data_IF_504252508006
#
_entry.id   IF_504252508006
#
_cell.length_a   1.000
_cell.length_b   1.000
_cell.length_c   1.000
_cell.angle_alpha   90.00
_cell.angle_beta   90.00
_cell.angle_gamma   90.00
#
_symmetry.space_group_name_H-M   'P 1'
#
loop_
_entity.id
_entity.type
_entity.pdbx_description
1 polymer ?
#
# COMPACT_ATOMS: atom_id res chain seq x y z
N UNK A 1 -73.65 3.18 -25.77
CA UNK A 1 -73.09 3.57 -24.50
C UNK A 1 -73.49 2.93 -23.77
N UNK A 2 -72.56 2.36 -22.67
CA UNK A 2 -72.19 2.44 -21.06
C UNK A 2 -72.44 0.78 -21.01
N UNK A 3 -71.90 -0.10 -20.68
CA UNK A 3 -71.05 -0.25 -19.34
C UNK A 3 -71.75 -0.90 -18.28
N UNK A 4 -71.64 -2.14 -17.63
CA UNK A 4 -70.62 -2.69 -16.64
C UNK A 4 -70.50 -3.69 -16.72
N UNK A 5 -69.24 -4.67 -16.61
CA UNK A 5 -69.13 -6.15 -15.86
C UNK A 5 -69.29 -6.16 -14.70
N UNK A 6 -69.91 -7.38 -14.23
CA UNK A 6 -69.45 -8.11 -12.87
C UNK A 6 -68.28 -9.20 -13.41
N UNK A 7 -67.12 -9.61 -12.59
CA UNK A 7 -66.31 -10.34 -12.35
C UNK A 7 -65.92 -10.45 -10.75
N UNK A 8 -66.22 -11.39 -10.37
CA UNK A 8 -66.05 -12.01 -8.94
C UNK A 8 -64.24 -11.96 -9.13
N UNK A 9 -64.09 -11.05 -7.83
CA UNK A 9 -62.75 -11.40 -7.09
C UNK A 9 -62.84 -12.49 -6.34
N UNK A 10 -61.60 -13.25 -6.18
CA UNK A 10 -61.27 -14.44 -5.52
C UNK A 10 -60.20 -13.87 -5.28
N UNK A 11 -59.92 -13.55 -3.69
CA UNK A 11 -58.53 -13.34 -3.39
C UNK A 11 -57.83 -14.81 -3.14
N UNK A 12 -56.33 -14.66 -4.44
CA UNK A 12 -55.17 -15.52 -3.69
C UNK A 12 -54.21 -14.84 -2.79
N UNK A 13 -54.19 -15.40 -1.50
CA UNK A 13 -52.98 -15.20 -0.92
C UNK A 13 -51.43 -15.51 -1.36
N UNK A 14 -51.20 -14.13 -1.47
CA UNK A 14 -49.29 -13.99 -1.64
C UNK A 14 -48.27 -15.09 -1.12
N UNK A 15 -47.66 -16.06 -1.84
CA UNK A 15 -46.11 -17.02 -1.13
C UNK A 15 -45.67 -16.06 -2.04
N UNK A 16 -44.63 -14.89 -2.28
CA UNK A 16 -43.32 -14.33 -2.40
C UNK A 16 -41.99 -15.05 -2.10
N UNK A 17 -42.02 -16.05 -2.77
CA UNK A 17 -40.81 -16.79 -2.22
C UNK A 17 -39.85 -16.08 -2.84
N UNK A 18 -39.14 -14.94 -1.69
CA UNK A 18 -38.15 -14.32 -1.98
C UNK A 18 -37.31 -15.33 -1.77
N UNK A 19 -36.45 -15.41 -3.17
CA UNK A 19 -35.15 -16.50 -3.16
C UNK A 19 -34.55 -15.05 -2.95
N UNK A 20 -33.77 -15.23 -1.47
CA UNK A 20 -32.37 -13.99 -0.81
C UNK A 20 -31.16 -14.85 -1.89
N UNK A 21 -30.70 -13.87 -2.36
CA UNK A 21 -29.64 -14.46 -2.95
C UNK A 21 -29.02 -15.05 -1.79
N UNK A 22 -28.26 -16.15 -1.49
CA UNK A 22 -27.10 -16.66 -1.43
C UNK A 22 -25.75 -16.05 -1.30
N UNK A 23 -25.82 -15.10 -1.20
CA UNK A 23 -24.24 -14.14 -1.32
C UNK A 23 -24.09 -14.04 0.27
N UNK A 24 -24.12 -14.70 1.16
CA UNK A 24 -23.34 -15.43 2.28
C UNK A 24 -22.31 -16.03 1.46
N UNK A 25 -20.98 -15.13 0.86
CA UNK A 25 -19.50 -16.00 0.41
C UNK A 25 -19.01 -15.51 2.11
N UNK A 26 -19.15 -16.37 2.66
CA UNK A 26 -17.56 -16.86 3.65
C UNK A 26 -16.42 -16.36 2.31
N UNK A 27 -15.93 -15.42 2.24
CA UNK A 27 -15.11 -15.58 2.26
C UNK A 27 -13.94 -15.84 3.10
N UNK A 28 -13.36 -17.28 2.99
CA UNK A 28 -11.93 -17.78 3.16
C UNK A 28 -11.02 -16.39 2.91
N UNK A 29 -10.36 -16.00 4.08
CA UNK A 29 -9.65 -15.05 3.89
C UNK A 29 -8.38 -15.35 2.79
N UNK A 30 -8.89 -14.09 1.56
CA UNK A 30 -7.85 -14.51 0.73
C UNK A 30 -5.83 -14.55 1.24
N UNK A 31 -6.08 -13.74 1.41
CA UNK A 31 -4.39 -13.36 2.65
C UNK A 31 -4.28 -14.04 3.81
N UNK A 32 -3.96 -14.38 4.24
CA UNK A 32 -3.22 -15.41 5.73
C UNK A 32 -2.59 -14.08 6.17
N UNK A 33 -2.59 -13.80 7.53
CA UNK A 33 -1.90 -13.13 8.27
C UNK A 33 -0.39 -13.01 8.05
N UNK A 34 -0.03 -13.68 8.28
CA UNK A 34 1.65 -14.39 7.95
C UNK A 34 1.73 -13.36 6.72
N UNK A 35 1.23 -13.46 5.75
CA UNK A 35 1.36 -13.28 4.08
C UNK A 35 1.35 -11.80 4.05
N UNK A 36 -0.01 -10.95 4.72
CA UNK A 36 -0.22 -10.16 4.81
C UNK A 36 0.87 -9.28 5.83
N UNK A 37 1.49 -9.74 6.65
CA UNK A 37 2.63 -9.47 7.73
C UNK A 37 4.17 -9.84 6.59
N UNK A 38 3.95 -10.43 5.65
CA UNK A 38 5.65 -10.64 4.98
C UNK A 38 6.15 -11.73 5.17
N UNK A 39 5.00 -12.44 6.46
CA UNK A 39 6.09 -13.97 6.52
C UNK A 39 6.76 -15.14 5.83
N UNK A 40 5.58 -14.77 5.05
CA UNK A 40 5.88 -16.22 4.13
C UNK A 40 6.65 -15.88 2.75
N UNK A 41 7.16 -16.78 1.93
CA UNK A 41 7.39 -17.09 0.71
C UNK A 41 6.33 -16.78 -0.20
N UNK A 42 6.10 -16.19 -1.09
CA UNK A 42 5.43 -15.58 -2.38
C UNK A 42 5.59 -16.21 -3.39
N UNK A 43 4.56 -16.02 -4.42
CA UNK A 43 5.22 -16.13 -6.03
C UNK A 43 5.60 -14.65 -6.45
N UNK A 44 6.63 -14.31 -6.61
CA UNK A 44 7.27 -13.24 -7.16
C UNK A 44 7.99 -13.31 -8.65
N UNK A 45 7.56 -12.45 -9.75
CA UNK A 45 8.10 -12.40 -10.35
C UNK A 45 9.13 -11.35 -11.17
N UNK A 46 10.14 -11.59 -12.11
CA UNK A 46 11.18 -10.82 -12.57
C UNK A 46 12.17 -10.39 -11.71
N UNK A 47 13.61 -11.21 -11.85
CA UNK A 47 14.72 -10.62 -11.29
C UNK A 47 15.11 -9.21 -10.90
N UNK A 48 15.32 -8.40 -9.70
CA UNK A 48 14.89 -6.89 -9.47
C UNK A 48 14.08 -6.67 -9.71
N UNK A 49 12.77 -6.94 -9.90
CA UNK A 49 11.11 -6.63 -10.19
C UNK A 49 10.82 -6.74 -8.92
N UNK A 50 10.65 -8.46 -8.37
CA UNK A 50 10.14 -8.99 -7.59
C UNK A 50 8.38 -8.44 -7.38
N UNK A 51 7.59 -8.59 -8.34
CA UNK A 51 6.02 -8.34 -7.95
C UNK A 51 5.13 -9.79 -7.99
N UNK A 52 4.13 -9.87 -7.26
CA UNK A 52 3.00 -10.90 -7.90
C UNK A 52 2.90 -10.53 -9.37
N UNK A 53 2.57 -12.04 -10.05
CA UNK A 53 2.24 -12.12 -11.54
C UNK A 53 1.87 -11.01 -12.18
N UNK A 54 0.32 -10.58 -11.68
CA UNK A 54 0.16 -9.21 -12.53
C UNK A 54 0.17 -8.08 -12.58
N UNK A 55 1.19 -7.82 -11.19
CA UNK A 55 2.21 -6.48 -11.19
C UNK A 55 3.71 -6.27 -11.84
N UNK A 56 3.72 -7.56 -11.77
CA UNK A 56 4.49 -7.25 -12.68
C UNK A 56 4.25 -7.13 -13.60
N UNK A 57 3.71 -7.73 -14.73
CA UNK A 57 2.93 -7.67 -15.78
C UNK A 57 2.44 -6.61 -16.24
N UNK A 58 1.56 -6.17 -15.47
CA UNK A 58 1.23 -4.54 -15.60
C UNK A 58 2.58 -3.52 -15.44
N UNK A 59 3.33 -3.57 -14.69
CA UNK A 59 4.86 -3.09 -14.65
C UNK A 59 5.38 -2.83 -15.97
N UNK A 60 6.05 -4.26 -16.20
CA UNK A 60 6.31 -4.41 -17.76
C UNK A 60 5.69 -3.71 -19.06
N UNK A 61 4.37 -3.39 -19.04
CA UNK A 61 3.57 -2.70 -19.72
C UNK A 61 4.17 -1.35 -19.29
N UNK A 62 3.67 -0.33 -18.20
CA UNK A 62 4.36 0.40 -17.93
C UNK A 62 5.61 1.36 -18.15
N UNK A 63 6.48 -0.23 -17.85
CA UNK A 63 8.04 0.55 -18.23
C UNK A 63 8.39 0.40 -19.80
N UNK A 64 7.18 -0.14 -20.67
CA UNK A 64 7.51 0.10 -21.93
C UNK A 64 7.06 1.40 -22.56
N UNK A 65 5.86 2.06 -21.91
CA UNK A 65 5.40 2.97 -22.43
C UNK A 65 5.95 3.67 -22.30
N UNK A 66 6.93 3.60 -20.86
CA UNK A 66 7.56 5.36 -20.61
C UNK A 66 9.20 4.98 -21.15
N UNK A 67 9.61 4.00 -21.75
CA UNK A 67 10.53 4.07 -22.54
C UNK A 67 10.30 4.81 -23.90
N UNK A 68 8.92 4.61 -24.01
CA UNK A 68 8.50 4.97 -25.71
C UNK A 68 8.63 6.51 -25.60
N UNK A 69 8.79 6.95 -24.43
CA UNK A 69 8.63 8.83 -24.23
C UNK A 69 9.77 8.93 -23.49
N UNK A 70 11.17 8.23 -23.76
CA UNK A 70 12.12 8.62 -23.47
C UNK A 70 13.12 8.78 -21.87
N UNK A 71 11.86 7.66 -20.89
CA UNK A 71 11.94 7.59 -19.81
C UNK A 71 12.43 5.69 -19.43
N UNK A 72 13.31 5.87 -18.76
CA UNK A 72 13.71 4.59 -18.04
C UNK A 72 12.99 4.15 -16.86
N UNK A 73 11.99 3.49 -16.47
CA UNK A 73 11.68 3.21 -14.99
C UNK A 73 12.86 2.01 -14.32
N UNK A 74 12.68 2.52 -13.61
CA UNK A 74 14.13 1.34 -12.76
C UNK A 74 13.73 1.45 -11.54
N UNK A 75 13.37 0.16 -10.61
CA UNK A 75 13.53 -0.33 -9.79
C UNK A 75 14.61 0.42 -8.39
N UNK A 76 13.92 0.62 -7.72
CA UNK A 76 14.94 1.01 -6.21
C UNK A 76 14.77 -0.22 -5.71
N UNK A 77 13.34 0.05 -4.95
CA UNK A 77 12.79 -0.68 -4.07
C UNK A 77 11.77 -1.63 -4.22
N UNK A 78 11.68 -2.88 -4.00
CA UNK A 78 9.73 -3.84 -4.28
C UNK A 78 9.39 -4.94 -3.59
N UNK A 79 9.38 -5.82 -3.54
CA UNK A 79 8.62 -6.52 -2.28
C UNK A 79 9.91 -6.94 -1.11
N UNK A 80 9.85 -7.10 0.05
CA UNK A 80 10.62 -6.75 0.79
C UNK A 80 10.00 -7.91 2.23
N UNK A 81 10.09 -9.10 2.15
CA UNK A 81 9.85 -9.56 3.31
C UNK A 81 9.75 -9.01 4.88
N UNK A 82 9.32 -9.51 6.08
CA UNK A 82 9.66 -9.31 7.36
C UNK A 82 10.77 -8.50 7.85
N UNK A 83 11.57 -10.29 7.67
CA UNK A 83 12.87 -9.90 8.08
C UNK A 83 13.67 -8.65 7.87
N UNK A 84 13.45 -8.65 6.22
CA UNK A 84 14.33 -7.51 5.87
C UNK A 84 13.56 -6.10 6.31
N UNK A 85 12.48 -6.09 6.60
CA UNK A 85 11.94 -4.48 7.23
C UNK A 85 12.18 -4.51 8.50
N UNK A 86 12.60 -5.33 9.24
CA UNK A 86 12.96 -5.46 10.75
C UNK A 86 14.39 -5.14 10.75
N UNK A 87 15.21 -5.78 9.83
CA UNK A 87 16.56 -5.23 9.88
C UNK A 87 16.74 -3.58 9.55
N UNK A 88 15.71 -2.84 8.57
CA UNK A 88 15.68 -1.49 8.09
C UNK A 88 15.66 -0.59 9.93
N UNK A 89 14.68 -1.46 10.29
CA UNK A 89 13.53 -1.16 11.72
C UNK A 89 15.08 -0.50 12.51
N UNK A 90 15.62 -1.73 13.01
CA UNK A 90 16.63 -2.21 13.98
C UNK A 90 17.69 -1.35 13.77
N UNK A 91 18.29 -1.49 12.48
CA UNK A 91 19.31 -0.32 12.40
C UNK A 91 19.09 0.84 12.35
N UNK A 92 18.02 1.72 11.89
CA UNK A 92 17.20 2.59 11.98
C UNK A 92 17.25 3.24 13.64
N UNK A 93 16.39 2.38 14.69
CA UNK A 93 16.69 2.65 16.08
C UNK A 93 17.80 2.70 16.41
N UNK A 94 18.45 1.80 16.68
CA UNK A 94 20.22 1.54 17.35
C UNK A 94 20.83 3.11 17.05
N UNK A 95 20.89 3.55 15.34
CA UNK A 95 21.49 4.28 14.78
C UNK A 95 20.99 5.94 15.35
N UNK A 96 19.64 5.94 15.97
CA UNK A 96 19.00 7.14 16.32
C UNK A 96 19.17 7.09 17.89
N UNK A 97 19.32 6.11 18.53
CA UNK A 97 18.60 6.08 19.81
C UNK A 97 20.21 5.91 20.22
N UNK A 98 21.44 5.09 19.51
CA UNK A 98 23.04 4.62 20.20
C UNK A 98 23.51 5.58 19.82
N UNK A 99 23.48 5.81 18.32
CA UNK A 99 25.07 6.85 17.77
C UNK A 99 23.88 7.98 17.67
N UNK A 100 22.36 8.94 17.69
CA UNK A 100 22.71 9.95 17.71
C UNK A 100 22.29 10.55 18.96
N UNK A 101 21.92 9.74 20.17
CA UNK A 101 21.53 9.75 21.36
C UNK A 101 20.22 10.21 21.51
N UNK A 102 19.37 9.81 20.14
CA UNK A 102 17.64 10.28 20.45
C UNK A 102 16.74 9.38 21.74
N UNK A 103 15.95 10.44 22.32
CA UNK A 103 15.35 9.67 22.96
C UNK A 103 14.31 9.04 22.05
N UNK A 104 13.91 7.76 22.76
CA UNK A 104 13.33 6.50 21.95
C UNK A 104 11.93 6.84 21.00
N UNK A 105 11.10 7.46 21.80
CA UNK A 105 9.97 8.03 21.02
C UNK A 105 10.18 9.20 19.82
N UNK A 106 10.89 9.59 19.66
CA UNK A 106 11.32 10.66 19.02
C UNK A 106 12.28 9.78 17.72
N UNK A 107 13.04 9.05 18.27
CA UNK A 107 13.83 8.47 17.51
C UNK A 107 12.46 7.31 16.66
N UNK A 108 11.48 6.57 17.08
CA UNK A 108 10.70 6.02 16.32
C UNK A 108 9.73 6.94 15.29
N UNK A 109 9.36 8.10 15.93
CA UNK A 109 8.31 9.39 15.41
C UNK A 109 9.01 9.18 14.48
N UNK A 110 10.60 9.71 14.21
CA UNK A 110 11.96 10.19 13.03
C UNK A 110 11.79 8.69 11.94
N UNK A 111 11.19 7.18 12.48
CA UNK A 111 11.56 6.29 11.83
C UNK A 111 10.33 6.15 10.98
N UNK A 112 8.95 6.59 11.29
CA UNK A 112 7.70 6.34 10.82
C UNK A 112 7.37 7.83 10.31
N UNK A 113 8.13 8.51 9.76
CA UNK A 113 8.14 9.39 8.61
C UNK A 113 8.40 8.89 7.14
N UNK A 114 9.58 7.68 7.13
CA UNK A 114 9.13 7.05 6.08
C UNK A 114 9.81 5.62 6.12
N UNK A 115 9.50 5.02 6.91
CA UNK A 115 9.42 3.67 7.22
C UNK A 115 8.58 2.61 8.31
N UNK A 116 8.04 1.91 7.76
CA UNK A 116 7.11 1.01 8.36
C UNK A 116 7.55 0.72 9.67
N UNK A 117 6.56 -0.29 10.88
CA UNK A 117 6.86 -0.78 11.31
C UNK A 117 6.64 -2.33 10.93
N UNK A 118 7.68 -3.24 11.09
CA UNK A 118 7.91 -4.49 10.42
C UNK A 118 6.59 -5.00 10.88
N UNK A 119 5.80 -5.99 9.77
CA UNK A 119 4.73 -6.23 9.42
C UNK A 119 3.84 -5.54 9.23
N UNK A 120 4.22 -4.26 8.91
CA UNK A 120 2.99 -3.76 8.24
C UNK A 120 3.28 -2.39 7.33
N UNK A 121 4.60 -2.67 6.19
CA UNK A 121 4.94 -2.54 5.07
C UNK A 121 3.94 -2.78 4.20
N UNK A 122 3.64 -1.91 3.05
CA UNK A 122 3.08 -2.52 1.67
C UNK A 122 3.59 -3.26 0.75
N UNK A 123 4.85 -3.05 0.71
CA UNK A 123 6.30 -3.88 0.12
C UNK A 123 5.89 -5.44 0.52
N UNK A 124 5.90 -5.96 1.56
CA UNK A 124 5.10 -7.28 1.94
C UNK A 124 4.29 -7.58 0.73
N UNK A 125 3.36 -7.28 0.28
CA UNK A 125 2.19 -7.59 -0.55
C UNK A 125 2.82 -7.82 -1.87
N UNK A 126 3.74 -7.54 -2.06
CA UNK A 126 4.47 -7.73 -3.70
C UNK A 126 3.69 -6.61 -4.78
N UNK A 127 3.46 -5.86 -4.56
CA UNK A 127 2.74 -4.95 -4.79
C UNK A 127 2.98 -3.40 -5.11
N UNK A 128 3.75 -2.99 -4.30
CA UNK A 128 4.01 -1.55 -4.06
C UNK A 128 5.67 -1.86 -4.90
N UNK A 129 6.21 -0.69 -4.89
CA UNK A 129 7.44 -0.20 -5.97
C UNK A 129 8.07 0.83 -5.52
N UNK A 130 9.40 1.49 -5.07
CA UNK A 130 9.66 2.27 -5.44
C UNK A 130 10.50 2.87 -6.65
N UNK A 131 10.23 3.76 -7.09
CA UNK A 131 11.02 3.83 -9.08
C UNK A 131 11.53 5.05 -9.15
N UNK A 132 12.33 5.27 -9.90
CA UNK A 132 13.23 6.31 -10.25
C UNK A 132 13.52 6.34 -11.78
N UNK A 133 14.10 7.73 -12.39
CA UNK A 133 14.51 7.13 -13.85
C UNK A 133 15.84 7.03 -14.08
N UNK A 134 15.72 5.77 -14.32
CA UNK A 134 17.33 5.62 -14.94
C UNK A 134 18.50 5.71 -15.49
N UNK A 135 17.86 7.22 -16.52
CA UNK A 135 18.48 7.74 -17.49
C UNK A 135 19.45 9.05 -16.58
N UNK A 136 19.06 9.24 -15.14
CA UNK A 136 19.55 10.68 -14.75
C UNK A 136 20.01 10.39 -13.56
N UNK A 137 21.09 10.20 -13.54
CA UNK A 137 22.50 10.16 -12.30
C UNK A 137 22.32 11.49 -11.67
N UNK A 138 22.10 10.78 -10.08
CA UNK A 138 22.19 11.96 -8.94
C UNK A 138 23.28 10.81 -8.12
N UNK A 139 23.89 11.94 -6.72
CA UNK A 139 24.72 11.40 -6.02
C UNK A 139 23.87 11.55 -4.62
N UNK A 140 24.22 10.81 -3.57
CA UNK A 140 23.66 10.26 -2.58
C UNK A 140 22.55 9.95 -2.63
N UNK A 141 21.16 9.74 -1.64
CA UNK A 141 19.98 9.24 -2.15
C UNK A 141 19.18 9.71 -2.72
N UNK A 142 18.45 8.56 -3.80
CA UNK A 142 17.81 8.97 -4.72
C UNK A 142 16.36 9.14 -4.06
N UNK A 143 16.10 8.67 -3.11
CA UNK A 143 14.69 8.79 -2.43
C UNK A 143 14.37 9.93 -1.84
N UNK A 144 14.65 11.01 -2.56
CA UNK A 144 14.53 12.37 -2.33
C UNK A 144 13.02 12.93 -2.48
N UNK A 145 12.46 13.54 -1.98
CA UNK A 145 11.28 14.41 -2.43
C UNK A 145 11.74 15.87 -3.32
N UNK A 146 12.43 15.98 -2.96
CA UNK A 146 13.19 17.61 -3.65
C UNK A 146 13.41 17.15 -5.17
N UNK A 147 14.28 15.86 -5.02
CA UNK A 147 15.02 15.42 -6.82
C UNK A 147 13.64 14.83 -7.67
N UNK A 148 12.30 14.92 -7.51
CA UNK A 148 10.91 15.19 -8.21
C UNK A 148 10.60 16.21 -8.60
N UNK A 149 10.79 17.12 -7.65
CA UNK A 149 10.18 18.39 -8.11
C UNK A 149 10.57 19.24 -9.13
N UNK A 150 10.58 20.38 -9.52
CA UNK A 150 10.84 21.61 -10.10
C UNK A 150 12.25 21.68 -9.83
N UNK A 151 12.91 21.48 -11.03
CA UNK A 151 14.69 21.40 -11.53
C UNK A 151 15.33 20.66 -10.65
N UNK A 152 14.71 19.79 -10.17
CA UNK A 152 14.95 18.05 -9.64
C UNK A 152 15.29 17.26 -10.79
N UNK A 153 16.33 16.26 -11.12
CA UNK A 153 16.96 15.08 -11.97
C UNK A 153 15.58 14.39 -12.08
N UNK A 154 14.47 14.23 -11.47
CA UNK A 154 13.44 13.37 -11.89
C UNK A 154 11.88 13.76 -11.99
N UNK A 155 12.03 15.13 -12.11
CA UNK A 155 11.20 15.99 -12.69
C UNK A 155 9.69 15.22 -13.88
N UNK A 156 11.07 15.26 -14.55
CA UNK A 156 9.89 14.76 -16.54
C UNK A 156 9.75 13.38 -15.88
N UNK A 157 10.22 12.54 -15.08
CA UNK A 157 9.33 11.26 -15.11
C UNK A 157 8.98 11.21 -13.78
N UNK A 158 8.48 12.49 -12.90
CA UNK A 158 7.53 12.42 -11.92
C UNK A 158 6.30 13.38 -12.48
N UNK A 159 6.10 14.15 -13.97
CA UNK A 159 5.52 14.66 -14.94
C UNK A 159 4.51 13.11 -15.44
N UNK A 160 5.42 12.26 -15.88
CA UNK A 160 5.64 11.50 -16.79
C UNK A 160 4.23 10.24 -15.36
N UNK A 161 4.70 10.02 -14.81
CA UNK A 161 3.76 9.20 -13.74
C UNK A 161 2.62 9.65 -13.31
N UNK A 162 2.62 10.95 -13.49
CA UNK A 162 1.46 11.55 -12.58
C UNK A 162 0.36 11.16 -13.52
N UNK A 163 0.83 11.68 -14.92
CA UNK A 163 -0.32 11.49 -15.95
C UNK A 163 -0.53 9.69 -16.79
N UNK A 164 0.30 9.13 -16.44
CA UNK A 164 0.77 7.82 -17.34
C UNK A 164 0.29 6.67 -16.36
N UNK A 165 0.97 6.42 -14.75
CA UNK A 165 0.72 5.51 -13.91
C UNK A 165 -0.30 4.55 -13.69
N UNK A 166 -1.98 5.35 -13.52
CA UNK A 166 -2.97 4.81 -13.29
C UNK A 166 -3.63 4.52 -14.63
N UNK A 167 -3.18 4.57 -15.49
CA UNK A 167 -3.49 3.56 -16.85
C UNK A 167 -2.83 2.05 -16.92
N UNK A 168 -2.19 1.99 -15.70
CA UNK A 168 -1.74 0.64 -15.74
C UNK A 168 -1.40 0.13 -14.27
N UNK A 169 -2.68 0.84 -14.14
CA UNK A 169 -3.33 0.19 -12.46
C UNK A 169 -2.17 0.68 -11.35
N UNK A 170 -1.16 1.69 -11.02
CA UNK A 170 0.18 1.79 -10.53
C UNK A 170 -0.45 2.75 -9.91
N UNK A 171 -0.88 3.34 -8.66
CA UNK A 171 -1.28 4.90 -7.83
C UNK A 171 0.18 5.40 -7.02
N UNK A 172 0.05 6.31 -7.21
CA UNK A 172 0.65 7.17 -5.76
C UNK A 172 0.02 7.14 -4.84
N UNK A 173 0.77 6.50 -3.58
CA UNK A 173 0.52 5.91 -2.31
C UNK A 173 0.29 7.02 -1.20
N UNK A 174 1.76 7.83 -1.12
CA UNK A 174 2.29 8.89 -0.24
C UNK A 174 1.75 10.21 -1.11
N UNK A 175 0.86 10.82 -1.25
CA UNK A 175 0.89 11.57 -1.65
C UNK A 175 1.04 13.51 -0.52
N UNK A 176 1.11 14.58 -1.65
CA UNK A 176 1.58 15.90 -1.11
C UNK A 176 0.81 16.44 -0.95
N UNK A 177 -0.51 15.74 -0.35
CA UNK A 177 -1.93 16.48 0.33
C UNK A 177 -1.56 16.89 1.19
N UNK A 178 -1.22 18.29 1.52
CA UNK A 178 -1.20 18.66 3.16
C UNK A 178 -1.64 18.61 4.29
N UNK A 179 -3.02 17.62 4.08
CA UNK A 179 -4.08 17.44 5.49
C UNK A 179 -3.54 16.07 5.57
N UNK A 180 -2.74 15.17 4.89
CA UNK A 180 -1.95 13.87 5.28
C UNK A 180 -0.90 13.97 6.94
N UNK A 181 -1.30 12.89 7.43
CA UNK A 181 -0.73 12.91 8.92
C UNK A 181 0.21 11.97 8.88
N UNK A 182 0.31 10.79 8.01
CA UNK A 182 1.24 9.38 8.12
C UNK A 182 2.82 9.69 7.77
N UNK A 183 3.03 8.76 6.87
CA UNK A 183 4.47 9.08 6.31
C UNK A 183 4.39 10.25 5.21
N UNK A 184 5.45 10.63 4.77
CA UNK A 184 5.83 12.09 4.36
C UNK A 184 5.18 11.91 2.94
N UNK A 185 5.40 13.01 1.90
CA UNK A 185 5.30 12.43 0.25
C UNK A 185 6.05 11.94 -0.17
N UNK A 186 5.93 10.73 -0.91
CA UNK A 186 6.87 9.96 -1.57
C UNK A 186 6.64 9.51 -2.89
N UNK A 187 7.00 10.69 -4.09
CA UNK A 187 7.06 10.54 -5.42
C UNK A 187 7.26 9.29 -6.14
N UNK A 188 8.16 8.45 -5.43
CA UNK A 188 8.58 7.22 -6.27
C UNK A 188 7.70 6.35 -5.70
N UNK A 189 6.95 6.36 -4.62
CA UNK A 189 6.28 5.16 -3.84
C UNK A 189 4.80 4.68 -4.74
N UNK A 190 4.79 4.21 -5.52
CA UNK A 190 3.50 3.29 -6.69
C UNK A 190 3.40 2.09 -6.09
N UNK A 191 1.67 1.84 -5.94
CA UNK A 191 1.28 0.79 -5.62
C UNK A 191 0.10 0.18 -6.75
N UNK A 192 0.32 -1.06 -6.66
CA UNK A 192 -1.06 -1.96 -7.93
C UNK A 192 -1.94 -2.07 -7.13
N UNK A 193 -2.94 -1.30 -7.26
CA UNK A 193 -4.37 -1.12 -6.81
C UNK A 193 -5.32 -2.25 -6.84
N UNK A 194 -5.27 -3.01 -8.18
CA UNK A 194 -5.79 -4.49 -8.22
C UNK A 194 -5.71 -5.33 -7.39
N UNK A 195 -4.66 -5.64 -6.80
CA UNK A 195 -4.05 -6.28 -5.84
C UNK A 195 -3.87 -5.65 -4.33
N UNK A 196 -3.70 -4.40 -4.14
CA UNK A 196 -3.66 -4.17 -3.02
C UNK A 196 -4.80 -3.47 -2.10
N UNK A 197 -5.71 -2.84 -3.04
CA UNK A 197 -6.67 -2.52 -2.43
C UNK A 197 -7.43 -3.82 -1.19
N UNK A 198 -7.63 -5.18 -2.44
CA UNK A 198 -8.29 -6.43 -1.69
C UNK A 198 -7.20 -6.59 -0.33
N UNK A 199 -5.83 -6.37 -0.28
CA UNK A 199 -5.03 -6.98 0.60
C UNK A 199 -4.86 -5.67 1.94
N UNK A 200 -5.31 -4.23 1.70
CA UNK A 200 -5.24 -3.25 2.60
C UNK A 200 -7.33 -4.02 3.30
N UNK A 201 -7.94 -4.32 2.40
CA UNK A 201 -9.42 -4.59 3.16
C UNK A 201 -8.99 -5.95 3.89
N UNK A 202 -8.42 -6.89 3.19
CA UNK A 202 -8.11 -8.15 4.35
C UNK A 202 -7.35 -7.46 5.74
N UNK A 203 -5.82 -6.95 5.76
CA UNK A 203 -5.29 -6.50 6.68
C UNK A 203 -5.98 -5.62 7.80
N UNK A 204 -7.14 -4.78 7.51
CA UNK A 204 -8.35 -4.15 7.88
C UNK A 204 -8.87 -4.71 9.13
N UNK A 205 -9.26 -5.93 8.61
CA UNK A 205 -10.07 -6.65 9.35
C UNK A 205 -9.44 -7.48 10.54
N UNK A 206 -7.94 -7.32 10.61
CA UNK A 206 -7.13 -8.36 11.24
C UNK A 206 -6.73 -7.34 12.66
N UNK A 207 -6.54 -7.99 13.75
CA UNK A 207 -6.26 -6.99 15.23
C UNK A 207 -4.65 -6.64 14.78
N UNK A 208 -4.24 -5.45 14.16
CA UNK A 208 -3.35 -5.25 13.96
C UNK A 208 -2.55 -4.61 15.48
N UNK A 209 -3.36 -3.88 16.38
CA UNK A 209 -2.69 -3.22 17.26
C UNK A 209 -2.44 -4.33 18.14
N UNK A 210 -3.40 -5.76 18.13
CA UNK A 210 -2.68 -6.99 18.85
C UNK A 210 -1.40 -7.40 18.30
N UNK A 211 -1.60 -7.97 17.35
CA UNK A 211 -0.25 -7.98 15.79
C UNK A 211 0.93 -7.78 16.50
N UNK A 212 1.02 -6.36 16.88
CA UNK A 212 2.16 -5.43 16.73
C UNK A 212 2.95 -5.52 17.88
N UNK A 213 1.98 -5.97 18.89
CA UNK A 213 2.17 -5.88 20.47
C UNK A 213 3.06 -7.26 20.53
N UNK A 214 3.02 -8.18 20.02
CA UNK A 214 3.57 -9.57 20.41
C UNK A 214 4.78 -9.75 19.53
N UNK A 215 4.96 -9.08 18.44
CA UNK A 215 6.58 -9.00 17.75
C UNK A 215 7.52 -8.89 18.82
N UNK A 216 8.73 -9.04 18.03
CA UNK A 216 10.29 -9.26 18.70
C UNK A 216 11.33 -7.77 18.28
N UNK A 217 10.82 -6.43 18.60
CA UNK A 217 11.29 -5.53 17.65
C UNK A 217 12.08 -3.88 18.53
N UNK A 218 13.01 -3.87 18.61
CA UNK A 218 13.05 -2.83 19.17
C UNK A 218 12.06 -1.45 19.30
N UNK A 219 11.97 -0.76 20.61
CA UNK A 219 11.14 0.13 20.48
C UNK A 219 10.05 -0.14 20.77
N UNK A 220 9.39 -1.54 21.05
CA UNK A 220 8.17 -1.95 21.10
C UNK A 220 7.59 -1.74 22.30
N UNK A 221 8.39 -1.48 23.69
CA UNK A 221 7.57 -1.00 24.50
C UNK A 221 7.31 0.41 24.36
N UNK A 222 7.52 1.26 23.47
CA UNK A 222 6.46 2.36 23.21
C UNK A 222 5.60 1.94 22.30
N UNK A 223 4.97 1.04 21.92
CA UNK A 223 3.81 0.75 20.97
C UNK A 223 2.47 0.62 21.72
N UNK A 224 2.30 1.73 22.55
CA UNK A 224 1.16 1.35 23.46
C UNK A 224 -0.34 1.84 22.48
N UNK A 225 -1.22 1.10 23.18
CA UNK A 225 -2.71 1.12 22.66
C UNK A 225 -2.85 2.57 21.86
N UNK A 226 -2.93 4.03 21.93
CA UNK A 226 -2.43 5.31 21.81
C UNK A 226 -1.77 5.31 20.67
N UNK A 227 -0.67 4.93 20.73
CA UNK A 227 0.58 4.80 19.93
C UNK A 227 -0.03 4.52 18.45
N UNK A 228 -0.40 2.86 18.47
CA UNK A 228 -0.90 1.91 17.53
C UNK A 228 -1.54 2.35 16.75
N UNK A 229 -2.86 3.38 17.80
CA UNK A 229 -4.20 3.20 16.73
C UNK A 229 -3.66 4.64 15.65
N UNK A 230 -3.06 5.29 16.06
CA UNK A 230 -2.43 6.96 15.57
C UNK A 230 -1.81 6.46 14.29
N UNK A 231 -0.93 5.04 14.70
CA UNK A 231 -0.24 4.84 13.81
C UNK A 231 -0.97 4.29 12.39
N UNK A 232 -2.08 3.31 13.26
CA UNK A 232 -2.72 2.86 12.07
C UNK A 232 -3.81 3.76 11.10
N UNK A 233 -4.20 4.82 12.05
CA UNK A 233 -5.09 5.46 10.89
C UNK A 233 -4.16 6.64 10.49
N UNK A 234 -2.82 7.17 10.81
CA UNK A 234 -2.29 8.11 10.12
C UNK A 234 -1.40 7.47 9.38
N UNK A 235 -0.99 6.11 9.33
CA UNK A 235 0.60 6.09 8.42
C UNK A 235 -0.15 4.56 7.76
N UNK A 236 -1.01 3.87 8.34
CA UNK A 236 -1.88 2.78 7.02
C UNK A 236 -2.61 2.85 6.63
N UNK A 237 -3.34 4.61 7.31
CA UNK A 237 -4.78 4.76 5.92
C UNK A 237 -5.14 5.76 5.55
N UNK A 238 -3.32 6.30 6.63
CA UNK A 238 -4.03 7.79 5.49
C UNK A 238 -2.99 7.59 3.97
N UNK A 239 -3.68 7.32 3.40
CA UNK A 239 -3.22 7.01 1.87
C UNK A 239 -3.64 7.73 0.58
N UNK A 240 -3.38 7.55 -0.34
CA UNK A 240 -4.41 8.08 -1.49
C UNK A 240 -5.39 7.09 -1.34
N UNK A 241 -6.71 8.63 -1.55
CA UNK A 241 -7.84 7.40 -1.45
C UNK A 241 -8.34 6.74 -2.48
N UNK A 242 -7.81 6.59 -3.77
CA UNK A 242 -7.71 5.39 -4.67
C UNK A 242 -7.38 4.21 -4.59
N UNK A 243 -6.88 4.02 -3.10
CA UNK A 243 -6.17 2.87 -2.45
C UNK A 243 -6.69 2.29 -1.94
N UNK A 244 -7.74 2.61 -1.00
CA UNK A 244 -8.45 2.23 0.30
C UNK A 244 -9.88 1.33 -0.18
#
# INVERSE_FOLDING_TARGET
MKRRSFIQKSSFFGMAVTAAPNTLWQSQDEYSIDELMGKVDIDLYGEGINLRKNAHDAFLLMKRAAYSDGIDLKIVSSFRDYYRQESIWERKYHEYTDSDEMEPLAAIDKIIEYSTIPGTSRHHWGTDIDIIDGYRNTTGDVLVAEKFEEGGPFEEFKKWMDENSEKFGFHLVYTNEAKRRGFKYEPWHYSYAPISIPMLAAFRTKNILQLMQYEDISGREHFTAGFLKSYIRNNILDINPELL
#
